data_IF_616588149257
#
_entry.id   IF_616588149257
#
_cell.length_a   1.000
_cell.length_b   1.000
_cell.length_c   1.000
_cell.angle_alpha   90.00
_cell.angle_beta   90.00
_cell.angle_gamma   90.00
#
_symmetry.space_group_name_H-M   'P 1'
#
loop_
_entity.id
_entity.type
_entity.pdbx_description
1 polymer ?
#
# COMPACT_ATOMS: atom_id res chain seq x y z
N UNK A 1 -24.81 2.75 2.76
CA UNK A 1 -24.02 1.75 3.62
C UNK A 1 -22.89 2.19 3.61
N UNK A 2 -22.28 2.13 4.93
CA UNK A 2 -20.56 2.56 5.10
C UNK A 2 -20.05 1.34 5.48
N UNK A 3 -18.56 0.64 5.16
CA UNK A 3 -18.23 -0.35 4.38
C UNK A 3 -17.03 -0.07 5.23
N UNK A 4 -16.48 -1.19 6.47
CA UNK A 4 -15.69 -1.06 7.23
C UNK A 4 -15.07 -2.16 7.07
N UNK A 5 -13.40 -1.90 6.45
CA UNK A 5 -12.73 -3.28 6.44
C UNK A 5 -11.55 -3.18 7.49
N UNK A 6 -11.01 -4.25 7.60
CA UNK A 6 -9.84 -4.37 8.79
C UNK A 6 -8.84 -4.76 7.58
N UNK A 7 -7.41 -3.92 8.04
CA UNK A 7 -6.23 -4.87 7.11
C UNK A 7 -5.54 -5.06 7.65
N UNK A 8 -4.73 -6.22 7.88
CA UNK A 8 -3.81 -6.97 8.69
C UNK A 8 -2.49 -6.91 8.12
N UNK A 9 -1.63 -6.68 9.35
CA UNK A 9 -0.07 -6.32 9.12
C UNK A 9 0.33 -7.80 8.36
N UNK A 10 -0.13 -8.62 8.97
CA UNK A 10 0.11 -10.10 8.22
C UNK A 10 0.09 -10.60 6.73
N UNK A 11 -0.80 -9.77 5.93
CA UNK A 11 -1.39 -9.72 5.00
C UNK A 11 -0.62 -8.61 3.86
N UNK A 12 0.52 -7.30 4.24
CA UNK A 12 0.85 -6.61 3.61
C UNK A 12 2.25 -6.97 2.27
N UNK A 13 1.74 -6.74 1.05
CA UNK A 13 2.86 -7.09 0.09
C UNK A 13 4.14 -5.72 0.57
N UNK A 14 5.07 -6.75 0.82
CA UNK A 14 6.63 -5.82 0.81
C UNK A 14 6.95 -5.89 -0.40
N UNK A 15 7.53 -4.55 -0.76
CA UNK A 15 8.67 -4.16 -1.88
C UNK A 15 9.43 -3.55 -1.38
N UNK A 16 10.82 -4.26 -1.91
CA UNK A 16 12.58 -3.41 -1.43
C UNK A 16 12.16 -2.52 -2.40
N UNK A 17 13.21 -1.26 -2.03
CA UNK A 17 13.59 -0.38 -2.39
C UNK A 17 14.60 -0.32 -3.92
N UNK A 18 14.58 0.17 -4.85
CA UNK A 18 15.82 -0.18 -6.19
C UNK A 18 16.62 0.61 -5.40
N UNK A 19 17.49 1.64 -4.06
CA UNK A 19 18.10 1.71 -4.17
C UNK A 19 18.79 0.58 -2.45
N UNK A 20 18.11 -0.25 -2.62
CA UNK A 20 18.71 -1.21 -1.15
C UNK A 20 18.47 -0.79 0.21
N UNK A 21 18.49 0.06 0.30
CA UNK A 21 18.27 0.84 1.66
C UNK A 21 16.87 0.35 2.61
N UNK A 22 16.31 -0.18 1.90
CA UNK A 22 14.84 -0.86 2.78
C UNK A 22 13.93 -1.31 1.76
N UNK A 23 12.46 -1.04 2.64
CA UNK A 23 11.53 -2.15 1.72
C UNK A 23 10.09 -1.29 2.19
N UNK A 24 8.96 -1.30 1.21
CA UNK A 24 7.58 -0.41 2.10
C UNK A 24 7.18 -1.87 1.79
N UNK A 25 6.18 -2.14 3.29
CA UNK A 25 4.10 -2.75 3.04
C UNK A 25 3.69 -1.75 2.46
N UNK A 26 2.86 -2.19 1.70
CA UNK A 26 1.73 -1.33 1.23
C UNK A 26 0.45 -1.58 2.21
N UNK A 27 -0.27 -0.58 3.11
CA UNK A 27 -1.76 -0.79 3.76
C UNK A 27 -2.83 -0.82 2.64
N UNK A 28 -2.88 0.18 2.12
CA UNK A 28 -3.86 0.72 1.48
C UNK A 28 -3.72 2.06 0.52
N UNK A 29 -4.56 1.79 -0.37
CA UNK A 29 -4.77 3.18 -1.19
C UNK A 29 -6.44 2.98 -2.37
N UNK A 30 -6.59 4.43 -3.09
CA UNK A 30 -7.49 4.63 -3.36
C UNK A 30 -7.66 3.86 -5.09
N UNK A 31 -8.42 3.95 -5.45
CA UNK A 31 -8.73 3.35 -6.89
C UNK A 31 -7.75 3.44 -7.58
N UNK A 32 -6.96 3.86 -8.00
CA UNK A 32 -5.36 4.61 -8.10
C UNK A 32 -5.10 3.48 -8.93
N UNK A 33 -4.38 3.14 -10.23
CA UNK A 33 -3.36 1.86 -10.26
C UNK A 33 -2.18 2.30 -10.64
N UNK A 34 -0.93 1.91 -10.41
CA UNK A 34 0.52 1.98 -10.44
C UNK A 34 1.25 3.16 -9.03
N UNK A 35 2.07 3.54 -9.33
CA UNK A 35 3.03 4.11 -8.52
C UNK A 35 2.51 5.58 -8.64
N UNK A 36 1.89 6.39 -9.72
CA UNK A 36 1.70 7.73 -9.96
C UNK A 36 0.52 7.55 -10.33
N UNK A 37 -0.37 6.68 -10.19
CA UNK A 37 -1.88 6.67 -10.98
C UNK A 37 -2.85 6.86 -9.20
N UNK A 38 -2.51 6.44 -8.02
CA UNK A 38 -2.80 6.73 -6.74
C UNK A 38 -2.96 8.53 -6.16
N UNK A 39 -4.51 8.68 -5.93
CA UNK A 39 -5.07 10.07 -5.43
C UNK A 39 -3.98 9.90 -3.32
N UNK A 40 -4.01 8.82 -3.34
CA UNK A 40 -3.71 9.36 -1.80
C UNK A 40 -3.57 7.51 -1.74
N UNK A 41 -2.23 7.48 -1.20
CA UNK A 41 -1.28 5.74 -0.23
C UNK A 41 -1.19 6.03 1.19
N UNK A 42 -1.53 5.00 1.65
CA UNK A 42 -0.78 4.58 3.19
C UNK A 42 0.29 3.10 2.89
N UNK A 43 1.37 3.13 3.66
CA UNK A 43 1.77 1.83 3.39
C UNK A 43 3.04 2.60 4.92
#
# INVERSE_FOLDING_TARGET
MSQLKVLRAVDYPRMPWKNGGGSTEEITRDAGTGLDGFGWRLS
#
